data_IF_363638884997
#
_entry.id   IF_363638884997
#
_cell.length_a   1.000
_cell.length_b   1.000
_cell.length_c   1.000
_cell.angle_alpha   90.00
_cell.angle_beta   90.00
_cell.angle_gamma   90.00
#
_symmetry.space_group_name_H-M   'P 1'
#
loop_
_entity.id
_entity.type
_entity.pdbx_description
1 polymer ?
#
# COMPACT_ATOMS: atom_id res chain seq x y z
N UNK A 1 -0.61 -17.68 -21.67
CA UNK A 1 -0.46 -16.49 -22.29
C UNK A 1 0.71 -16.36 -22.78
N UNK A 2 1.48 -16.17 -24.20
CA UNK A 2 2.39 -16.26 -24.95
C UNK A 2 3.42 -15.23 -24.34
N UNK A 3 4.73 -15.13 -23.23
CA UNK A 3 5.80 -14.40 -23.26
C UNK A 3 5.67 -13.14 -24.16
N UNK A 4 5.41 -13.34 -25.43
CA UNK A 4 5.56 -12.14 -26.60
C UNK A 4 4.42 -11.31 -26.69
N UNK A 5 3.32 -11.45 -26.13
CA UNK A 5 2.39 -10.81 -26.57
C UNK A 5 2.23 -9.56 -25.65
N UNK A 6 3.03 -9.54 -24.42
CA UNK A 6 2.87 -8.70 -23.18
C UNK A 6 3.77 -7.19 -24.12
N UNK A 7 3.54 -5.88 -24.27
CA UNK A 7 4.06 -5.42 -24.59
C UNK A 7 4.09 -4.24 -23.17
N UNK A 8 5.61 -3.69 -23.10
CA UNK A 8 5.81 -2.93 -22.05
C UNK A 8 6.29 -1.01 -22.65
N UNK A 9 6.06 -0.23 -21.89
CA UNK A 9 6.31 0.93 -22.59
C UNK A 9 7.92 1.68 -23.27
N UNK A 10 8.08 0.59 -22.39
CA UNK A 10 9.68 0.69 -23.16
C UNK A 10 10.18 0.01 -24.53
N UNK A 11 8.87 -0.77 -24.89
CA UNK A 11 9.14 -1.10 -26.23
C UNK A 11 8.08 -0.42 -27.38
N UNK A 12 7.61 0.56 -27.34
CA UNK A 12 7.07 1.79 -28.00
C UNK A 12 8.07 2.06 -28.94
N UNK A 13 8.12 2.83 -30.03
CA UNK A 13 8.92 2.93 -31.11
C UNK A 13 8.97 4.72 -30.95
N UNK A 14 8.37 5.21 -29.78
CA UNK A 14 8.71 6.64 -29.54
C UNK A 14 9.42 6.65 -28.49
N UNK A 15 9.80 5.52 -27.28
CA UNK A 15 10.72 5.75 -26.04
C UNK A 15 11.80 6.24 -26.39
N UNK A 16 12.86 6.07 -27.14
CA UNK A 16 13.88 6.76 -27.21
C UNK A 16 13.87 8.15 -27.48
N UNK A 17 12.90 8.49 -28.20
CA UNK A 17 12.95 10.27 -28.51
C UNK A 17 12.04 10.79 -27.10
N UNK A 18 11.39 10.05 -26.09
CA UNK A 18 10.48 10.63 -25.66
C UNK A 18 11.53 10.74 -24.40
N UNK A 19 12.46 9.62 -23.93
CA UNK A 19 13.24 9.16 -22.97
C UNK A 19 14.28 9.31 -23.11
N UNK A 20 15.35 10.34 -23.41
CA UNK A 20 16.63 10.30 -23.84
C UNK A 20 17.61 9.43 -22.60
N UNK A 21 18.69 9.09 -22.77
CA UNK A 21 19.53 8.50 -21.80
C UNK A 21 19.80 8.77 -20.59
N UNK A 22 19.65 10.45 -20.66
CA UNK A 22 20.38 10.79 -19.77
C UNK A 22 19.13 11.40 -18.75
N UNK A 23 17.75 11.28 -19.33
CA UNK A 23 16.87 11.28 -18.33
C UNK A 23 15.72 9.96 -17.58
N UNK A 24 16.86 9.09 -17.83
CA UNK A 24 16.04 7.53 -16.87
C UNK A 24 17.37 7.74 -15.69
N UNK A 25 17.11 7.83 -14.48
CA UNK A 25 17.97 7.70 -13.41
C UNK A 25 17.18 6.52 -12.86
N UNK A 26 18.27 5.56 -12.42
CA UNK A 26 18.46 4.28 -11.73
C UNK A 26 18.42 4.65 -9.52
N UNK A 27 17.73 4.60 -9.36
CA UNK A 27 17.91 4.58 -7.71
C UNK A 27 18.47 3.13 -7.73
N UNK A 28 19.32 2.84 -6.69
CA UNK A 28 20.52 2.14 -6.14
C UNK A 28 20.50 2.25 -4.58
N UNK A 29 20.15 2.91 -4.00
CA UNK A 29 19.90 2.80 -2.42
C UNK A 29 18.25 2.17 -2.25
N UNK A 30 19.13 1.37 -0.95
CA UNK A 30 17.52 0.86 -0.64
C UNK A 30 17.45 1.22 0.91
N UNK A 31 16.55 2.01 0.92
CA UNK A 31 15.94 2.40 2.65
C UNK A 31 15.11 1.60 3.19
N UNK A 32 14.51 0.36 2.79
CA UNK A 32 13.41 0.04 3.40
C UNK A 32 13.84 -0.97 4.26
N UNK A 33 15.23 -2.19 3.70
CA UNK A 33 15.94 -2.99 4.40
C UNK A 33 17.06 -2.53 4.69
N UNK A 34 17.36 -2.45 6.28
CA UNK A 34 18.44 -2.43 6.66
C UNK A 34 19.54 -3.66 6.98
N UNK A 35 18.79 -4.84 6.98
CA UNK A 35 19.90 -6.30 6.84
C UNK A 35 20.29 -6.21 5.37
N UNK A 36 21.85 -5.83 5.46
CA UNK A 36 22.46 -6.49 4.43
C UNK A 36 22.15 -7.73 3.45
N UNK A 37 22.19 -8.94 4.47
CA UNK A 37 21.92 -10.28 3.96
C UNK A 37 20.52 -10.59 3.15
N UNK A 38 19.65 -9.70 3.47
CA UNK A 38 18.06 -10.02 3.43
C UNK A 38 18.43 -8.76 2.24
N UNK A 39 18.98 -7.70 1.96
CA UNK A 39 19.18 -7.00 0.56
C UNK A 39 19.94 -8.06 -0.96
N UNK A 40 20.91 -8.39 -0.13
CA UNK A 40 21.39 -9.35 -1.11
C UNK A 40 20.64 -10.19 -1.26
N UNK A 41 19.68 -11.17 -0.60
CA UNK A 41 18.89 -12.14 -1.34
C UNK A 41 18.28 -11.41 -1.98
N UNK A 42 17.48 -10.37 -1.92
CA UNK A 42 16.43 -9.85 -2.82
C UNK A 42 16.74 -9.03 -3.98
N UNK A 43 18.16 -8.81 -4.23
CA UNK A 43 18.64 -8.18 -5.39
C UNK A 43 19.23 -9.56 -6.15
N UNK A 44 19.39 -10.94 -5.74
CA UNK A 44 19.51 -11.96 -6.45
C UNK A 44 18.12 -13.03 -6.91
N UNK A 45 17.27 -12.54 -5.87
CA UNK A 45 15.35 -12.88 -6.54
C UNK A 45 15.30 -11.82 -7.74
N UNK A 46 15.53 -10.41 -7.65
CA UNK A 46 15.47 -9.36 -8.42
C UNK A 46 16.00 -9.74 -9.97
N UNK A 47 17.21 -10.21 -9.75
CA UNK A 47 17.92 -10.57 -10.76
C UNK A 47 17.53 -12.10 -11.35
N UNK A 48 17.08 -13.15 -10.89
CA UNK A 48 16.55 -14.41 -11.00
C UNK A 48 17.85 -14.91 -11.05
N UNK A 49 18.53 -14.35 -10.19
CA UNK A 49 19.94 -15.77 -9.73
C UNK A 49 20.40 -15.73 -8.40
N UNK A 50 19.41 -16.65 -7.95
CA UNK A 50 19.44 -16.65 -6.08
C UNK A 50 20.60 -17.54 -6.22
N UNK A 51 21.61 -17.66 -5.44
CA UNK A 51 22.61 -18.31 -4.35
C UNK A 51 22.10 -19.56 -3.91
N UNK A 52 22.89 -20.77 -3.84
CA UNK A 52 22.42 -21.58 -3.16
C UNK A 52 22.46 -21.77 -1.53
N UNK A 53 23.13 -20.35 -0.73
CA UNK A 53 23.62 -19.78 0.65
C UNK A 53 22.48 -19.47 0.56
N UNK A 54 21.67 -18.62 -0.01
CA UNK A 54 20.41 -17.38 0.13
C UNK A 54 18.89 -18.52 0.14
N UNK A 55 19.11 -19.26 -0.86
CA UNK A 55 18.24 -20.72 -1.12
C UNK A 55 17.83 -21.58 -0.03
N UNK A 56 19.29 -21.75 0.73
CA UNK A 56 18.71 -22.64 2.19
C UNK A 56 18.46 -21.61 3.00
N UNK A 57 18.53 -20.29 3.08
CA UNK A 57 18.42 -19.65 4.51
C UNK A 57 16.58 -19.27 4.06
N UNK A 58 16.22 -19.20 3.43
CA UNK A 58 14.95 -19.02 2.30
C UNK A 58 14.11 -19.85 3.00
N UNK A 59 15.02 -21.44 2.58
CA UNK A 59 14.06 -22.64 3.03
C UNK A 59 14.17 -22.90 4.49
N UNK A 60 14.79 -22.79 5.42
CA UNK A 60 14.88 -22.10 6.47
C UNK A 60 13.74 -21.74 7.05
N UNK A 61 13.27 -20.85 6.94
CA UNK A 61 11.89 -20.18 7.08
C UNK A 61 10.71 -20.50 6.70
N UNK A 62 10.64 -21.51 5.70
CA UNK A 62 9.53 -22.24 5.97
C UNK A 62 9.05 -22.92 6.55
N UNK A 63 7.43 -22.77 7.35
CA UNK A 63 7.31 -23.05 8.30
C UNK A 63 7.92 -22.75 9.83
N UNK A 64 8.26 -21.76 10.16
CA UNK A 64 8.72 -20.78 10.87
C UNK A 64 7.62 -20.69 11.95
N UNK A 65 7.09 -20.88 13.18
CA UNK A 65 6.62 -20.55 13.42
C UNK A 65 6.68 -18.58 13.85
N UNK A 66 5.37 -18.15 14.23
CA UNK A 66 4.90 -17.05 14.35
C UNK A 66 4.88 -16.83 15.86
N UNK A 67 6.01 -16.07 16.70
CA UNK A 67 6.04 -15.79 17.98
C UNK A 67 4.42 -15.56 18.71
N UNK A 68 4.32 -16.14 19.71
CA UNK A 68 2.76 -15.77 20.58
C UNK A 68 2.69 -13.99 21.11
N UNK A 69 3.58 -13.57 21.15
CA UNK A 69 3.43 -12.26 21.69
C UNK A 69 3.82 -10.98 20.34
N UNK A 70 3.34 -11.52 18.99
CA UNK A 70 2.56 -10.38 17.94
C UNK A 70 1.48 -10.09 18.16
N UNK A 71 1.06 -8.85 19.02
CA UNK A 71 -0.33 -8.11 19.14
C UNK A 71 -0.79 -8.16 17.79
N UNK A 72 -0.37 -7.99 16.59
CA UNK A 72 -0.63 -7.85 15.40
C UNK A 72 0.18 -8.55 14.31
N UNK A 73 -0.82 -9.87 14.25
CA UNK A 73 -0.34 -10.91 13.25
C UNK A 73 0.22 -11.06 12.00
N UNK A 74 1.32 -11.47 11.58
CA UNK A 74 1.85 -11.21 10.40
C UNK A 74 1.00 -11.22 9.16
N UNK A 75 0.74 -10.63 8.48
CA UNK A 75 -0.29 -10.77 6.90
C UNK A 75 0.34 -11.38 6.34
N UNK A 76 -1.02 -11.96 5.54
CA UNK A 76 -0.48 -13.86 5.00
C UNK A 76 -0.60 -13.13 3.94
N UNK A 77 0.22 -13.13 2.92
CA UNK A 77 0.52 -12.50 1.43
C UNK A 77 0.39 -13.70 0.78
N UNK A 78 -1.15 -13.93 -0.61
CA UNK A 78 -1.26 -14.62 -1.02
C UNK A 78 -1.05 -14.31 -2.94
N UNK A 79 -0.93 -15.09 -3.66
CA UNK A 79 -0.59 -15.11 -4.77
C UNK A 79 -2.22 -14.63 -5.55
N UNK A 80 -3.19 -15.13 -5.47
CA UNK A 80 -4.55 -14.98 -5.85
C UNK A 80 -5.88 -14.53 -4.64
N UNK A 81 -6.58 -13.64 -5.04
CA UNK A 81 -7.37 -13.26 -3.83
C UNK A 81 -8.76 -14.22 -2.91
N UNK A 82 -8.71 -15.57 -3.55
CA UNK A 82 -9.50 -16.13 -3.08
C UNK A 82 -8.96 -16.64 -1.76
N UNK A 83 -7.87 -16.87 -1.16
CA UNK A 83 -7.19 -17.72 -0.42
C UNK A 83 -7.17 -16.23 0.79
N UNK A 84 -7.42 -14.78 -0.25
CA UNK A 84 -7.46 -14.07 1.02
C UNK A 84 -8.55 -13.44 1.40
N UNK A 85 -9.62 -13.75 1.02
CA UNK A 85 -11.10 -13.80 1.03
C UNK A 85 -11.25 -14.77 2.04
N UNK A 86 -11.07 -16.28 1.92
CA UNK A 86 -11.02 -16.88 2.79
C UNK A 86 -10.97 -16.87 4.05
N UNK A 87 -9.41 -16.71 4.06
CA UNK A 87 -8.65 -15.85 5.47
C UNK A 87 -9.17 -14.71 6.31
N UNK A 88 -9.83 -13.74 5.28
CA UNK A 88 -10.14 -12.86 6.01
C UNK A 88 -11.69 -12.39 6.73
N UNK A 89 -12.33 -13.39 5.81
CA UNK A 89 -13.87 -13.87 6.22
C UNK A 89 -13.74 -14.61 7.89
N UNK A 90 -13.07 -15.72 7.69
CA UNK A 90 -12.72 -16.92 8.24
C UNK A 90 -11.94 -16.08 9.65
N UNK A 91 -11.21 -15.32 9.88
CA UNK A 91 -10.71 -14.37 11.13
C UNK A 91 -12.04 -13.46 11.47
N UNK A 92 -12.29 -12.73 10.98
CA UNK A 92 -13.89 -11.86 10.95
C UNK A 92 -15.00 -12.21 11.86
N UNK A 93 -15.00 -13.53 11.03
CA UNK A 93 -16.36 -14.28 12.13
C UNK A 93 -15.61 -15.29 13.21
N UNK A 94 -14.92 -14.82 13.62
CA UNK A 94 -13.97 -15.41 14.92
C UNK A 94 -14.76 -14.67 15.99
N UNK A 95 -14.95 -13.11 15.31
CA UNK A 95 -14.41 -11.77 16.38
C UNK A 95 -16.25 -12.53 16.87
N UNK A 96 -15.92 -12.14 18.20
CA UNK A 96 -17.82 -12.23 18.55
C UNK A 96 -17.75 -10.50 19.17
N UNK A 97 -18.47 -9.72 18.19
CA UNK A 97 -19.03 -8.30 18.45
C UNK A 97 -19.57 -8.09 17.23
N UNK A 98 -20.73 -6.75 17.39
CA UNK A 98 -21.21 -6.34 16.11
C UNK A 98 -20.44 -6.09 14.89
N UNK A 99 -21.40 -6.49 13.58
CA UNK A 99 -20.58 -5.71 12.48
C UNK A 99 -20.84 -4.49 12.06
N UNK A 100 -20.31 -3.73 10.98
CA UNK A 100 -20.30 -2.47 11.01
C UNK A 100 -19.70 -2.79 9.36
N UNK A 101 -21.22 -2.57 8.33
CA UNK A 101 -21.14 -2.47 6.98
C UNK A 101 -20.99 -0.63 6.28
N UNK A 102 -19.61 -0.41 5.65
CA UNK A 102 -19.47 0.68 5.14
C UNK A 102 -19.63 0.59 3.69
N UNK A 103 -20.47 0.57 2.79
CA UNK A 103 -20.84 0.87 1.43
C UNK A 103 -20.00 2.09 0.59
N UNK A 104 -19.37 1.40 -0.27
CA UNK A 104 -18.59 2.81 -0.96
C UNK A 104 -19.62 3.56 -1.82
N UNK A 105 -19.41 4.75 -2.01
CA UNK A 105 -20.56 6.04 -2.20
C UNK A 105 -19.45 6.47 -3.34
N UNK A 106 -20.56 6.96 -4.36
CA UNK A 106 -20.43 8.16 -5.37
C UNK A 106 -20.76 9.02 -4.83
N UNK A 107 -20.43 10.38 -5.10
CA UNK A 107 -20.41 11.67 -4.72
C UNK A 107 -20.14 12.58 -5.60
N UNK A 108 -20.97 13.55 -6.34
CA UNK A 108 -21.19 14.84 -6.72
C UNK A 108 -21.30 16.20 -6.09
N UNK A 109 -19.52 16.50 -5.90
CA UNK A 109 -19.35 18.00 -5.47
C UNK A 109 -18.96 19.09 -6.18
N UNK A 110 -20.18 19.10 -6.97
CA UNK A 110 -20.27 20.20 -8.03
C UNK A 110 -20.65 21.49 -7.07
N UNK A 111 -20.69 21.49 -5.86
CA UNK A 111 -21.30 22.75 -5.25
C UNK A 111 -20.00 23.35 -4.70
N UNK A 112 -18.93 22.34 -4.41
CA UNK A 112 -17.76 22.61 -4.17
C UNK A 112 -16.54 23.32 -4.88
N UNK A 113 -16.67 23.10 -6.23
CA UNK A 113 -15.75 23.64 -7.16
C UNK A 113 -15.49 25.32 -7.23
N UNK A 114 -14.74 25.43 -7.57
CA UNK A 114 -14.67 26.69 -8.13
C UNK A 114 -15.49 27.09 -9.74
N UNK A 115 -15.79 28.59 -9.35
CA UNK A 115 -16.69 29.08 -11.04
C UNK A 115 -15.98 28.25 -12.29
N UNK A 116 -14.05 28.44 -12.40
CA UNK A 116 -13.48 27.87 -13.15
C UNK A 116 -13.98 26.51 -13.83
N UNK A 117 -13.85 25.74 -12.66
CA UNK A 117 -13.67 24.13 -12.65
C UNK A 117 -15.64 23.93 -13.16
N UNK A 118 -16.11 24.54 -12.48
CA UNK A 118 -18.03 24.67 -13.08
C UNK A 118 -18.05 24.87 -14.31
N UNK A 119 -17.84 25.56 -14.63
CA UNK A 119 -18.14 26.34 -16.33
C UNK A 119 -16.38 25.24 -17.28
N UNK A 120 -15.60 25.01 -16.79
CA UNK A 120 -15.32 23.94 -17.53
C UNK A 120 -16.10 22.57 -17.74
N UNK A 121 -16.01 22.01 -16.46
CA UNK A 121 -16.85 20.79 -16.58
C UNK A 121 -18.33 20.86 -17.20
N UNK A 122 -18.87 21.70 -17.09
CA UNK A 122 -20.51 21.74 -17.72
C UNK A 122 -20.13 22.29 -19.72
N UNK A 123 -19.05 23.11 -19.81
CA UNK A 123 -18.31 23.08 -21.19
C UNK A 123 -18.18 21.44 -21.91
N UNK A 124 -17.43 20.91 -21.36
CA UNK A 124 -16.80 19.34 -21.70
C UNK A 124 -17.17 18.00 -21.40
N UNK A 125 -18.31 18.17 -20.47
CA UNK A 125 -18.54 16.99 -20.01
C UNK A 125 -20.22 16.55 -19.67
N UNK A 126 -20.99 15.54 -20.20
CA UNK A 126 -22.13 15.79 -20.25
C UNK A 126 -22.88 14.40 -19.37
N UNK A 127 -24.15 14.66 -18.88
CA UNK A 127 -24.69 13.66 -17.57
C UNK A 127 -24.10 12.18 -18.16
N UNK A 128 -24.02 12.01 -18.98
CA UNK A 128 -23.64 10.37 -19.67
C UNK A 128 -21.87 10.57 -19.02
N UNK A 129 -21.27 11.37 -19.54
CA UNK A 129 -19.66 11.02 -19.33
C UNK A 129 -19.62 11.24 -17.66
N UNK A 130 -20.47 11.84 -16.69
CA UNK A 130 -20.15 11.71 -15.36
C UNK A 130 -20.63 10.77 -14.65
N UNK A 131 -21.99 10.00 -15.17
CA UNK A 131 -22.32 8.24 -14.74
C UNK A 131 -21.36 7.34 -15.37
N UNK A 132 -20.56 7.48 -16.68
CA UNK A 132 -19.51 6.37 -16.78
C UNK A 132 -18.32 6.73 -16.14
N UNK A 133 -18.32 7.98 -15.80
CA UNK A 133 -16.60 8.34 -15.02
C UNK A 133 -16.68 7.77 -13.68
N UNK A 134 -18.34 8.22 -12.92
CA UNK A 134 -18.73 7.30 -11.50
C UNK A 134 -18.40 5.91 -11.96
N UNK A 135 -18.67 5.34 -12.77
CA UNK A 135 -18.73 3.88 -12.87
C UNK A 135 -17.04 3.56 -13.21
N UNK A 136 -16.50 3.83 -13.74
CA UNK A 136 -14.91 3.66 -13.88
C UNK A 136 -14.47 4.11 -12.49
N UNK A 137 -14.55 5.13 -11.82
CA UNK A 137 -13.90 5.20 -10.41
C UNK A 137 -14.24 4.09 -9.82
N UNK A 138 -15.51 3.58 -9.60
CA UNK A 138 -15.97 2.44 -8.43
C UNK A 138 -15.48 0.82 -9.31
N UNK A 139 -15.43 0.98 -10.34
CA UNK A 139 -14.32 -0.21 -10.99
C UNK A 139 -12.80 -0.47 -10.86
N UNK A 140 -12.08 0.56 -10.76
CA UNK A 140 -10.72 0.17 -10.64
C UNK A 140 -10.34 1.80 -9.37
N UNK A 141 -10.76 1.42 -8.32
CA UNK A 141 -10.76 2.33 -7.16
C UNK A 141 -10.12 0.62 -6.09
N UNK A 142 -9.41 0.73 -5.53
CA UNK A 142 -8.63 -0.21 -4.50
C UNK A 142 -9.12 -0.41 -2.74
N UNK A 143 -10.52 0.59 -2.57
CA UNK A 143 -11.47 0.38 -1.85
C UNK A 143 -12.41 -0.82 -2.02
N UNK A 144 -12.62 -1.38 -0.82
CA UNK A 144 -13.62 -2.42 -1.14
C UNK A 144 -15.19 -2.24 -1.13
N UNK A 145 -15.63 -2.73 -2.14
CA UNK A 145 -17.21 -1.99 -2.32
C UNK A 145 -18.10 -2.00 -1.33
N UNK A 146 -18.14 -3.31 -0.27
CA UNK A 146 -19.00 -3.53 0.84
C UNK A 146 -17.48 -3.53 1.83
N UNK A 147 -16.89 -3.20 2.82
CA UNK A 147 -16.06 -2.78 4.06
C UNK A 147 -16.72 -3.41 5.12
N UNK A 148 -16.80 -4.45 5.28
CA UNK A 148 -17.04 -4.78 7.08
C UNK A 148 -16.35 -5.11 7.96
N UNK A 149 -16.34 -4.03 9.25
CA UNK A 149 -15.59 -4.10 10.15
C UNK A 149 -16.28 -4.52 11.46
N UNK A 150 -15.28 -5.08 12.65
CA UNK A 150 -15.74 -5.30 13.74
C UNK A 150 -14.63 -4.32 14.88
N UNK A 151 -14.98 -4.58 16.32
CA UNK A 151 -14.01 -4.45 17.72
C UNK A 151 -13.27 -5.72 17.38
N UNK A 152 -11.63 -5.63 17.35
CA UNK A 152 -11.08 -6.51 17.07
C UNK A 152 -10.60 -6.90 15.36
N UNK A 153 -11.12 -5.72 14.70
CA UNK A 153 -10.28 -6.79 12.95
C UNK A 153 -9.06 -5.87 13.30
N UNK A 154 -8.12 -6.66 12.48
CA UNK A 154 -6.94 -6.57 11.77
C UNK A 154 -7.02 -5.85 10.57
N UNK A 155 -6.80 -4.44 10.82
CA UNK A 155 -6.72 -4.10 9.19
C UNK A 155 -5.47 -3.15 9.21
N UNK A 156 -5.42 -2.79 7.75
CA UNK A 156 -4.39 -2.00 6.88
C UNK A 156 -4.81 -0.29 6.66
N UNK A 157 -4.48 0.75 7.15
CA UNK A 157 -4.87 2.28 6.18
C UNK A 157 -4.52 2.18 4.78
N UNK A 158 -5.10 2.71 4.02
CA UNK A 158 -5.24 2.75 2.03
C UNK A 158 -4.55 4.18 2.02
N UNK A 159 -4.42 4.88 2.77
CA UNK A 159 -3.99 6.74 2.78
C UNK A 159 -2.76 6.93 3.69
N UNK A 160 -2.61 8.01 3.34
CA UNK A 160 -1.67 9.03 4.51
C UNK A 160 -2.44 9.52 4.93
N UNK A 161 -2.43 9.80 6.28
CA UNK A 161 -3.11 10.65 7.26
C UNK A 161 -1.98 11.18 8.15
N UNK A 162 -2.35 12.61 7.72
CA UNK A 162 -1.68 14.43 8.17
C UNK A 162 -2.03 14.20 9.56
N UNK A 163 -1.26 15.03 10.34
CA UNK A 163 -1.78 15.88 11.39
C UNK A 163 -1.83 17.34 11.28
N UNK A 164 -2.27 18.32 12.06
CA UNK A 164 -2.51 19.63 11.78
C UNK A 164 -1.45 20.46 10.93
N UNK A 165 -0.38 20.12 11.42
CA UNK A 165 1.12 20.92 10.73
C UNK A 165 1.54 20.35 9.90
N UNK A 166 0.61 19.26 8.83
CA UNK A 166 1.01 18.50 7.19
C UNK A 166 1.38 16.93 7.41
N UNK A 167 2.17 17.09 8.90
CA UNK A 167 3.20 15.68 8.89
C UNK A 167 2.05 14.40 8.63
N UNK A 168 3.05 13.53 7.96
CA UNK A 168 2.02 11.91 8.13
C UNK A 168 2.37 11.46 9.18
N UNK A 169 1.41 11.28 9.74
CA UNK A 169 1.30 10.62 11.36
C UNK A 169 1.24 9.10 10.57
N UNK A 170 0.41 8.88 9.65
CA UNK A 170 -0.30 7.25 9.51
C UNK A 170 0.52 7.55 8.11
N UNK A 171 1.28 6.25 7.29
CA UNK A 171 1.39 5.95 6.03
C UNK A 171 0.12 4.97 5.23
N UNK A 172 0.36 4.71 4.25
CA UNK A 172 -0.35 3.97 4.18
C UNK A 172 0.40 3.01 3.80
N UNK A 173 -0.25 1.57 3.94
CA UNK A 173 -0.10 0.40 4.74
C UNK A 173 0.41 -0.11 5.72
N UNK A 174 0.24 1.06 6.86
CA UNK A 174 0.04 0.85 8.15
C UNK A 174 -0.91 0.30 8.35
N UNK A 175 -0.38 -0.74 9.52
CA UNK A 175 -0.88 -1.81 10.26
C UNK A 175 -1.72 -1.54 11.43
N UNK A 176 -2.79 -1.31 11.95
CA UNK A 176 -3.49 -1.44 13.03
C UNK A 176 -4.98 -2.47 13.41
N UNK A 177 -5.31 -2.79 14.86
CA UNK A 177 -6.22 -3.25 15.49
C UNK A 177 -7.46 -2.13 15.87
N UNK A 178 -8.61 -2.37 15.20
CA UNK A 178 -9.93 -1.66 15.86
C UNK A 178 -9.86 -1.87 17.33
N UNK A 179 -9.97 -0.83 17.71
CA UNK A 179 -10.39 -1.08 19.18
C UNK A 179 -11.23 -0.35 19.44
N UNK A 180 -12.25 0.72 18.89
CA UNK A 180 -13.23 0.45 18.80
C UNK A 180 -13.97 1.44 17.82
N UNK A 181 -15.50 1.38 17.52
CA UNK A 181 -16.18 2.13 16.71
C UNK A 181 -17.28 3.26 17.24
N UNK A 182 -17.24 4.48 17.28
CA UNK A 182 -17.94 5.18 18.10
C UNK A 182 -19.34 5.27 17.10
N UNK A 183 -19.99 6.31 18.66
CA UNK A 183 -21.69 6.14 17.98
C UNK A 183 -22.18 6.75 16.61
N UNK A 184 -21.21 7.27 15.70
CA UNK A 184 -21.41 7.64 14.13
C UNK A 184 -20.84 6.98 13.61
N UNK A 185 -20.58 5.75 13.30
CA UNK A 185 -19.69 4.69 13.33
C UNK A 185 -18.49 4.85 12.73
N UNK A 186 -17.72 5.48 13.17
CA UNK A 186 -16.37 5.78 12.93
C UNK A 186 -15.02 4.81 13.78
N UNK A 187 -14.55 4.22 12.85
CA UNK A 187 -13.54 3.34 13.70
C UNK A 187 -12.49 3.74 14.07
N UNK A 188 -12.09 3.57 15.77
CA UNK A 188 -11.18 4.35 16.14
C UNK A 188 -9.72 3.20 16.34
N UNK A 189 -8.65 3.11 15.65
CA UNK A 189 -7.48 2.16 15.61
C UNK A 189 -6.50 2.44 15.97
N UNK A 190 -5.74 1.57 16.58
CA UNK A 190 -4.67 1.42 17.05
C UNK A 190 -3.68 0.77 16.13
N UNK A 191 -2.58 1.80 15.81
CA UNK A 191 -1.62 1.43 14.94
C UNK A 191 -0.38 0.65 15.76
N UNK A 192 0.41 0.26 14.59
CA UNK A 192 1.71 -0.48 15.15
C UNK A 192 3.31 0.60 15.32
N UNK A 193 2.53 1.16 15.43
CA UNK A 193 3.72 3.10 15.60
C UNK A 193 3.10 3.23 16.98
N UNK A 194 2.20 3.23 17.59
CA UNK A 194 1.60 3.63 18.77
C UNK A 194 0.39 4.60 18.87
N UNK A 195 0.04 5.03 17.47
CA UNK A 195 -0.78 6.50 17.26
C UNK A 195 -2.06 5.33 17.35
N UNK A 196 -3.08 5.88 17.88
CA UNK A 196 -4.50 5.84 18.25
C UNK A 196 -5.78 6.78 17.62
N UNK A 197 -6.13 6.27 16.70
CA UNK A 197 -7.21 7.63 15.82
C UNK A 197 -8.35 7.35 15.32
N UNK A 198 -8.88 8.54 15.27
CA UNK A 198 -10.21 7.66 14.20
C UNK A 198 -10.35 7.84 12.88
N UNK A 199 -10.71 7.00 12.36
CA UNK A 199 -10.61 7.08 10.47
C UNK A 199 -11.67 7.21 10.09
N UNK A 200 -11.50 8.42 9.60
CA UNK A 200 -13.18 9.14 8.95
C UNK A 200 -13.19 8.16 7.44
N UNK A 201 -14.41 9.24 7.02
CA UNK A 201 -14.46 8.51 5.24
C UNK A 201 -13.34 9.23 4.46
N UNK A 202 -12.77 9.09 3.49
CA UNK A 202 -11.81 9.44 2.46
C UNK A 202 -11.95 9.57 1.33
N UNK A 203 -11.70 10.71 0.19
CA UNK A 203 -12.52 11.11 -1.05
C UNK A 203 -11.37 10.14 -2.05
N UNK A 204 -11.54 9.43 -3.25
CA UNK A 204 -11.19 9.38 -4.00
C UNK A 204 -11.74 9.99 -5.19
N UNK A 205 -10.94 10.99 -6.02
CA UNK A 205 -11.09 12.09 -6.82
C UNK A 205 -11.25 11.73 -8.14
N UNK A 206 -11.91 11.97 -9.00
CA UNK A 206 -11.66 11.38 -10.50
C UNK A 206 -10.49 12.99 -10.76
N UNK A 207 -9.57 12.27 -11.61
CA UNK A 207 -8.46 12.87 -12.54
C UNK A 207 -9.11 13.71 -13.94
N UNK A 208 -10.41 12.89 -14.33
CA UNK A 208 -10.72 13.64 -15.45
C UNK A 208 -12.26 14.31 -15.20
N UNK A 209 -12.80 14.28 -14.38
CA UNK A 209 -14.02 14.95 -14.25
C UNK A 209 -14.11 15.65 -12.61
N UNK A 210 -13.87 17.03 -12.55
CA UNK A 210 -13.59 17.99 -11.54
C UNK A 210 -14.57 17.53 -10.44
N UNK A 211 -14.90 17.29 -9.38
CA UNK A 211 -15.72 17.27 -8.44
C UNK A 211 -16.48 15.85 -8.14
N UNK A 212 -15.94 15.20 -9.15
CA UNK A 212 -16.66 13.40 -9.32
C UNK A 212 -15.28 12.72 -8.04
N UNK A 213 -16.20 11.79 -6.94
CA UNK A 213 -15.55 11.14 -6.37
C UNK A 213 -16.09 9.59 -5.79
N UNK A 214 -15.32 9.13 -5.10
CA UNK A 214 -16.03 7.75 -4.19
C UNK A 214 -15.61 8.26 -2.87
N UNK A 215 -16.48 7.90 -1.81
CA UNK A 215 -16.13 8.41 -0.33
C UNK A 215 -16.46 6.58 -0.23
N UNK A 216 -15.29 6.12 0.99
CA UNK A 216 -15.03 4.96 1.54
C UNK A 216 -14.07 4.99 2.78
N UNK A 217 -14.22 4.46 3.95
CA UNK A 217 -13.16 4.52 5.04
C UNK A 217 -11.93 3.40 4.59
N UNK A 218 -10.96 4.29 4.48
CA UNK A 218 -9.69 4.22 3.56
C UNK A 218 -9.24 2.81 4.91
N UNK A 219 -9.74 1.49 5.03
CA UNK A 219 -9.02 0.57 5.58
C UNK A 219 -9.73 -0.78 5.15
N UNK A 220 -8.85 -1.70 4.40
CA UNK A 220 -9.36 -3.09 4.50
C UNK A 220 -8.79 -4.16 5.34
N UNK A 221 -9.33 -4.96 5.37
CA UNK A 221 -9.06 -6.15 6.70
C UNK A 221 -7.43 -6.37 5.89
N UNK A 222 -6.47 -7.04 7.30
CA UNK A 222 -5.08 -7.01 7.25
C UNK A 222 -4.54 -8.38 7.45
N UNK A 223 -5.32 -9.13 8.03
CA UNK A 223 -4.77 -10.99 8.41
C UNK A 223 -4.09 -11.33 6.92
N UNK A 224 -4.64 -10.98 5.71
CA UNK A 224 -4.86 -11.37 4.53
C UNK A 224 -4.52 -10.83 3.27
N UNK A 225 -3.68 -10.63 2.36
CA UNK A 225 -3.70 -9.33 1.13
C UNK A 225 -2.60 -10.14 -0.05
N UNK A 226 -3.43 -9.65 -0.93
CA UNK A 226 -2.70 -10.15 -1.93
C UNK A 226 -1.59 -9.55 -2.44
N UNK A 227 -0.75 -10.33 -2.71
CA UNK A 227 0.78 -9.77 -3.62
C UNK A 227 0.52 -8.48 -3.95
N UNK A 228 0.16 -8.16 -5.15
CA UNK A 228 -0.62 -6.92 -5.83
C UNK A 228 -0.90 -5.91 -4.53
N UNK A 229 -2.05 -6.04 -4.50
CA UNK A 229 -2.20 -5.51 -2.89
C UNK A 229 -1.43 -4.80 -1.94
N UNK A 230 -0.12 -5.77 -1.76
CA UNK A 230 0.80 -5.53 -0.78
C UNK A 230 1.77 -4.35 -1.37
N UNK A 231 1.43 -4.10 -2.51
CA UNK A 231 3.23 -3.54 -3.93
C UNK A 231 2.49 -2.29 -3.39
N UNK A 232 3.92 -1.46 -3.00
CA UNK A 232 3.94 0.00 -2.07
C UNK A 232 3.59 0.33 -0.57
N UNK A 233 3.42 -0.88 0.08
CA UNK A 233 3.61 -1.45 1.59
C UNK A 233 4.70 -1.91 1.87
N UNK A 234 4.81 -1.45 3.17
CA UNK A 234 6.03 -1.67 4.23
C UNK A 234 5.39 -2.73 5.33
N UNK A 235 5.86 -4.03 5.78
CA UNK A 235 5.40 -4.32 6.38
C UNK A 235 6.36 -4.95 7.37
N UNK A 236 6.30 -4.75 8.64
CA UNK A 236 6.75 -5.33 9.90
C UNK A 236 7.12 -6.93 9.75
N UNK A 237 6.00 -7.74 9.55
CA UNK A 237 5.97 -8.55 9.46
C UNK A 237 5.09 -9.43 8.59
N UNK A 238 5.49 -10.13 7.54
CA UNK A 238 4.12 -11.25 6.97
C UNK A 238 5.01 -12.36 6.41
N UNK A 239 3.59 -13.32 6.66
CA UNK A 239 4.05 -14.80 6.46
C UNK A 239 3.80 -14.87 4.30
N UNK A 240 4.32 -15.50 3.92
CA UNK A 240 4.56 -15.12 2.53
C UNK A 240 4.17 -16.31 1.74
N UNK A 241 3.24 -17.05 0.68
CA UNK A 241 3.07 -18.20 -0.05
C UNK A 241 3.54 -17.97 -1.23
N UNK A 242 5.30 -18.09 -1.19
CA UNK A 242 5.99 -17.51 -2.45
C UNK A 242 6.31 -19.47 -3.06
N UNK A 243 5.60 -20.17 -3.30
CA UNK A 243 5.69 -21.49 -3.60
C UNK A 243 4.84 -21.59 -5.01
N UNK A 244 3.90 -22.72 -5.16
CA UNK A 244 3.88 -23.41 -6.42
C UNK A 244 2.36 -22.25 -7.03
N UNK A 245 1.66 -21.34 -6.22
CA UNK A 245 0.42 -20.88 -6.74
C UNK A 245 1.34 -19.36 -7.33
N UNK A 246 2.71 -18.89 -7.21
CA UNK A 246 3.41 -18.06 -7.85
C UNK A 246 3.34 -18.18 -9.35
N UNK A 247 2.30 -16.88 -10.41
CA UNK A 247 2.40 -17.20 -11.48
C UNK A 247 3.08 -16.19 -12.65
N UNK A 248 3.19 -15.12 -11.67
CA UNK A 248 3.82 -13.82 -12.92
C UNK A 248 5.35 -13.87 -12.70
N UNK A 249 6.41 -13.72 -13.74
CA UNK A 249 7.85 -12.45 -13.48
C UNK A 249 7.57 -11.53 -12.52
N UNK A 250 8.76 -11.37 -11.40
CA UNK A 250 8.97 -10.76 -10.11
C UNK A 250 7.91 -10.99 -8.97
N UNK A 251 6.94 -11.53 -9.05
CA UNK A 251 6.03 -11.80 -7.69
C UNK A 251 6.47 -12.12 -6.93
N UNK A 252 7.47 -13.38 -6.51
CA UNK A 252 8.33 -13.54 -5.57
C UNK A 252 9.03 -12.32 -4.68
N UNK A 253 9.64 -11.26 -5.85
CA UNK A 253 10.54 -10.52 -5.61
C UNK A 253 9.63 -9.12 -4.43
N UNK A 254 8.92 -8.90 -5.51
CA UNK A 254 7.41 -8.26 -4.99
C UNK A 254 7.09 -8.06 -3.22
N UNK A 255 6.49 -9.84 -3.28
CA UNK A 255 6.10 -9.86 -2.04
C UNK A 255 7.46 -10.04 -1.02
N UNK A 256 8.40 -10.44 -1.24
CA UNK A 256 9.80 -10.33 -0.11
C UNK A 256 10.09 -9.44 0.08
N UNK A 257 9.85 -8.09 -0.70
CA UNK A 257 10.52 -7.23 -0.55
C UNK A 257 9.73 -5.98 0.22
N UNK A 258 8.27 -6.78 0.32
CA UNK A 258 7.24 -6.00 1.77
C UNK A 258 8.13 -5.47 3.05
N UNK A 259 8.55 -6.84 3.30
CA UNK A 259 9.32 -7.13 4.73
C UNK A 259 10.53 -6.28 4.74
N UNK A 260 10.53 -5.81 6.14
CA UNK A 260 11.67 -4.58 6.36
C UNK A 260 13.13 -6.10 6.60
N UNK A 261 13.20 -7.04 7.02
CA UNK A 261 13.85 -8.26 7.85
C UNK A 261 13.18 -9.41 7.61
N UNK A 262 14.65 -10.42 7.50
CA UNK A 262 14.56 -11.71 7.44
C UNK A 262 13.92 -11.85 9.18
N UNK A 263 14.18 -11.44 10.00
CA UNK A 263 13.41 -11.78 11.17
C UNK A 263 11.77 -11.62 11.02
N UNK A 264 10.96 -10.62 10.66
CA UNK A 264 9.77 -10.32 10.12
C UNK A 264 9.67 -11.41 9.05
N UNK A 265 10.59 -12.05 8.23
CA UNK A 265 9.77 -12.72 7.30
C UNK A 265 9.25 -14.32 7.78
N UNK A 266 8.14 -14.88 7.54
CA UNK A 266 7.50 -15.95 7.63
C UNK A 266 7.55 -16.23 6.15
N UNK A 267 7.69 -17.93 5.83
CA UNK A 267 7.09 -18.80 4.88
C UNK A 267 6.64 -19.56 5.11
N UNK A 268 5.18 -19.59 4.41
CA UNK A 268 4.44 -20.66 4.31
C UNK A 268 4.63 -21.85 3.17
N UNK A 269 5.10 -21.04 2.23
CA UNK A 269 6.03 -21.88 1.23
C UNK A 269 6.98 -21.45 0.32
N UNK A 270 7.69 -22.28 -0.20
CA UNK A 270 9.01 -21.18 -1.05
C UNK A 270 9.11 -22.79 -1.91
N UNK A 271 9.32 -22.02 -3.52
CA UNK A 271 9.30 -22.24 -4.65
C UNK A 271 10.78 -21.63 -5.71
N UNK A 272 11.83 -21.96 -5.48
CA UNK A 272 12.89 -21.18 -5.89
C UNK A 272 12.96 -21.49 -7.57
N UNK A 273 11.87 -22.57 -8.15
CA UNK A 273 11.89 -22.18 -9.58
C UNK A 273 10.69 -21.60 -10.02
N UNK A 274 10.12 -20.79 -9.22
CA UNK A 274 8.85 -19.79 -9.17
C UNK A 274 10.00 -18.12 -9.30
N UNK A 275 11.31 -18.11 -8.65
CA UNK A 275 11.85 -16.82 -9.37
C UNK A 275 11.99 -16.89 -10.86
N UNK A 276 11.30 -16.39 -11.11
CA UNK A 276 11.52 -15.69 -13.08
C UNK A 276 11.65 -14.35 -12.98
N UNK A 277 12.29 -13.90 -14.39
CA UNK A 277 12.24 -12.35 -14.35
C UNK A 277 11.90 -12.68 -16.03
N UNK A 278 11.42 -11.75 -16.29
CA UNK A 278 10.89 -11.56 -18.08
C UNK A 278 12.34 -10.96 -18.78
N UNK A 279 12.49 -11.52 -19.83
CA UNK A 279 14.01 -11.35 -20.75
C UNK A 279 14.06 -10.12 -20.86
N UNK A 280 12.70 -9.25 -21.76
CA UNK A 280 12.91 -8.03 -22.25
C UNK A 280 13.31 -7.35 -20.92
N UNK A 281 12.47 -6.64 -19.81
CA UNK A 281 12.74 -6.09 -19.06
C UNK A 281 14.45 -6.57 -18.67
N UNK A 282 14.84 -7.39 -18.14
CA UNK A 282 16.43 -7.59 -18.21
C UNK A 282 17.09 -7.40 -19.06
N UNK A 283 16.76 -7.26 -20.62
CA UNK A 283 17.76 -6.85 -21.50
C UNK A 283 17.19 -5.10 -21.66
N UNK A 284 16.55 -4.55 -21.45
CA UNK A 284 16.31 -3.11 -21.00
C UNK A 284 16.88 -2.82 -20.07
N UNK A 285 16.97 -3.17 -18.79
CA UNK A 285 17.58 -2.77 -17.52
C UNK A 285 19.03 -2.96 -18.03
N UNK A 286 20.16 -3.73 -18.38
CA UNK A 286 20.77 -3.95 -19.32
C UNK A 286 20.82 -2.95 -20.32
N UNK A 287 20.40 -2.52 -21.06
CA UNK A 287 20.81 -1.38 -22.28
C UNK A 287 21.20 -0.09 -21.14
N UNK A 288 20.70 0.01 -19.84
CA UNK A 288 20.37 1.10 -19.31
C UNK A 288 21.87 1.41 -18.30
N UNK A 289 22.57 0.20 -17.88
CA UNK A 289 23.99 0.36 -18.08
C UNK A 289 24.61 1.41 -18.66
N UNK A 290 24.56 2.71 -18.06
CA UNK A 290 26.13 3.65 -18.27
C UNK A 290 27.05 3.42 -17.51
N UNK A 291 28.32 4.00 -17.75
CA UNK A 291 29.59 4.28 -16.96
C UNK A 291 29.27 4.80 -15.77
N UNK A 292 29.05 4.43 -14.51
CA UNK A 292 28.88 4.53 -13.37
C UNK A 292 30.06 5.33 -13.31
N UNK A 293 30.39 6.54 -13.52
CA UNK A 293 31.34 7.78 -13.30
C UNK A 293 30.42 8.77 -12.33
N UNK A 294 29.75 8.33 -11.60
CA UNK A 294 29.24 9.49 -10.50
C UNK A 294 30.11 9.40 -9.26
N UNK A 295 31.20 10.41 -9.33
CA UNK A 295 32.49 10.75 -8.15
C UNK A 295 31.66 10.21 -6.63
N UNK A 296 32.65 8.89 -6.46
CA UNK A 296 32.71 9.21 -4.74
C UNK A 296 33.00 9.78 -3.29
N UNK A 297 33.27 11.48 -4.53
CA UNK A 297 33.33 12.51 -3.75
C UNK A 297 32.25 13.09 -3.32
N UNK A 298 31.21 12.92 -3.89
CA UNK A 298 29.66 13.44 -3.26
C UNK A 298 28.74 12.51 -2.47
N UNK A 299 29.34 11.48 -2.07
CA UNK A 299 28.90 10.53 -1.30
C UNK A 299 29.28 10.87 0.11
N UNK A 300 30.93 11.01 0.18
CA UNK A 300 31.66 11.29 1.41
C UNK A 300 30.83 13.09 2.21
N UNK A 301 30.28 13.68 1.29
CA UNK A 301 30.11 14.74 1.54
C UNK A 301 28.21 14.80 2.26
N UNK A 302 27.17 13.89 1.27
CA UNK A 302 26.07 13.33 2.01
C UNK A 302 25.62 12.33 3.16
N UNK A 303 26.53 11.91 3.31
CA UNK A 303 27.02 11.00 4.90
C UNK A 303 27.06 11.73 5.97
N UNK A 304 27.98 13.00 5.81
CA UNK A 304 27.82 14.40 7.05
C UNK A 304 27.01 15.01 7.02
N UNK A 305 26.14 15.12 6.21
CA UNK A 305 24.83 15.76 6.68
C UNK A 305 23.63 14.62 7.22
N UNK A 306 23.72 13.92 6.87
CA UNK A 306 22.70 12.85 7.43
C UNK A 306 23.31 12.24 8.07
N UNK A 307 24.15 12.64 9.21
CA UNK A 307 24.96 11.98 10.35
C UNK A 307 24.59 13.55 11.52
N UNK A 308 24.59 14.74 10.91
CA UNK A 308 24.21 15.93 11.37
C UNK A 308 22.61 16.24 11.88
N UNK A 309 21.76 15.54 10.86
CA UNK A 309 20.60 15.67 10.66
C UNK A 309 19.96 14.45 12.08
N UNK A 310 20.61 13.51 11.90
CA UNK A 310 20.06 12.22 13.03
C UNK A 310 20.57 12.65 14.61
N UNK A 311 21.90 13.83 14.52
CA UNK A 311 22.54 13.87 16.06
C UNK A 311 21.54 15.18 16.16
N UNK A 312 20.43 16.11 15.32
CA UNK A 312 19.75 16.85 16.13
C UNK A 312 18.35 16.66 16.38
N UNK A 313 17.81 15.25 16.38
CA UNK A 313 16.51 14.89 16.47
C UNK A 313 16.79 13.74 17.90
N UNK A 314 17.62 14.12 18.34
CA UNK A 314 17.78 13.19 19.74
C UNK A 314 17.37 14.12 21.18
N UNK A 315 17.22 14.98 20.83
CA UNK A 315 16.58 16.20 22.04
C UNK A 315 15.50 17.08 21.89
N UNK A 316 14.56 16.81 21.58
CA UNK A 316 13.18 16.80 22.37
C UNK A 316 12.27 15.50 22.59
N UNK A 317 11.88 15.59 23.93
CA UNK A 317 10.67 14.95 24.50
C UNK A 317 9.73 16.00 24.20
N UNK A 318 8.32 15.47 23.50
CA UNK A 318 7.73 15.93 23.21
C UNK A 318 6.42 15.75 24.03
N UNK A 319 6.11 16.77 25.29
CA UNK A 319 5.00 16.70 25.75
C UNK A 319 3.62 16.40 25.21
N UNK A 320 2.79 15.72 25.47
CA UNK A 320 1.33 15.78 25.17
C UNK A 320 0.42 16.82 25.70
N UNK A 321 0.11 17.17 24.66
CA UNK A 321 -0.93 18.61 24.98
C UNK A 321 -2.01 17.98 24.01
N UNK A 322 -2.91 18.42 25.20
CA UNK A 322 -5.04 18.61 24.96
C UNK A 322 -6.16 18.27 23.52
N UNK A 323 -6.65 17.50 23.52
CA UNK A 323 -8.18 16.99 22.63
C UNK A 323 -8.01 18.22 22.37
N UNK A 324 -8.17 19.20 21.68
CA UNK A 324 -9.40 20.14 20.95
C UNK A 324 -9.00 20.40 19.24
N UNK A 325 -9.02 19.78 18.59
CA UNK A 325 -8.59 19.90 17.24
C UNK A 325 -9.84 18.95 16.74
N UNK A 326 -10.67 19.64 15.53
CA UNK A 326 -11.98 19.17 14.57
C UNK A 326 -13.06 19.21 14.69
N UNK A 327 -13.66 20.39 15.80
CA UNK A 327 -15.05 20.45 15.25
C UNK A 327 -15.69 20.69 13.93
N UNK A 328 -14.89 21.16 12.93
CA UNK A 328 -15.29 22.47 12.54
C UNK A 328 -15.28 21.78 10.91
N UNK A 329 -14.80 20.41 10.71
CA UNK A 329 -15.05 19.52 9.20
C UNK A 329 -16.24 18.49 9.54
N UNK A 330 -16.14 18.24 11.00
CA UNK A 330 -17.46 16.94 11.18
C UNK A 330 -18.83 17.83 11.53
N UNK A 331 -19.14 18.80 11.11
CA UNK A 331 -20.39 19.82 10.92
C UNK A 331 -21.27 19.19 9.30
N UNK A 332 -20.77 18.91 8.87
CA UNK A 332 -21.02 18.82 7.47
C UNK A 332 -21.72 17.76 7.06
N UNK A 333 -21.62 16.76 7.74
CA UNK A 333 -22.13 15.36 7.88
C UNK A 333 -23.23 14.64 8.37
N UNK A 334 -24.06 15.81 8.65
CA UNK A 334 -25.68 14.92 9.38
C UNK A 334 -26.30 14.06 8.22
N UNK A 335 -26.15 12.90 9.05
CA UNK A 335 -26.96 11.93 8.34
C UNK A 335 -28.35 11.56 8.76
N UNK A 336 -28.88 11.69 7.59
CA UNK A 336 -30.89 11.76 7.88
C UNK A 336 -30.78 10.29 7.63
N UNK A 337 -31.58 9.61 8.71
CA UNK A 337 -32.51 8.39 8.54
C UNK A 337 -33.57 8.84 8.11
N UNK A 338 -33.50 8.15 6.41
CA UNK A 338 -34.46 8.02 5.71
C UNK A 338 -35.41 7.17 6.54
N UNK A 339 -36.04 7.49 7.42
CA UNK A 339 -37.65 6.39 7.88
C UNK A 339 -38.23 6.22 6.54
N UNK A 340 -37.98 4.84 6.13
CA UNK A 340 -38.95 3.78 5.08
C UNK A 340 -40.21 3.06 6.54
N UNK A 341 -41.13 3.88 6.79
CA UNK A 341 -42.65 3.41 7.61
C UNK A 341 -43.42 3.03 6.09
N UNK A 342 -43.79 1.61 5.94
CA UNK A 342 -45.09 1.45 4.99
C UNK A 342 -44.65 1.03 3.70
#
# INVERSE_FOLDING_TARGET
MEEDSVKFCFESPYWSDLFKKDCVIQLVKIFRQKDSVYSEILNQIREGKIKKSSNNILNELVGRKVPEDYIIKPTKLFPVKMSVEQINNYEIEKIDSKVYEYKIKTVDMYESLTKSQREMRNLYFTKIDIEAEQEYLLNNTNFDHLLRLKKGCQVMCMINITNSDDEIIICNGSQGIIVDINDINIPLVKFNNGITTLIGPANQESDKIPGICIVQIPLILSWALTIHKSQGTTLEAAEIDAGKGIFECGQTYVALSRVKSLEGLFLSSFDVSKIKINKKVKEFYESLKVDNTYNEKEEKNEEKVFEKIEKTDNTQQVNVCDNNVNKSIFSKFEYKEDNYDS
#
